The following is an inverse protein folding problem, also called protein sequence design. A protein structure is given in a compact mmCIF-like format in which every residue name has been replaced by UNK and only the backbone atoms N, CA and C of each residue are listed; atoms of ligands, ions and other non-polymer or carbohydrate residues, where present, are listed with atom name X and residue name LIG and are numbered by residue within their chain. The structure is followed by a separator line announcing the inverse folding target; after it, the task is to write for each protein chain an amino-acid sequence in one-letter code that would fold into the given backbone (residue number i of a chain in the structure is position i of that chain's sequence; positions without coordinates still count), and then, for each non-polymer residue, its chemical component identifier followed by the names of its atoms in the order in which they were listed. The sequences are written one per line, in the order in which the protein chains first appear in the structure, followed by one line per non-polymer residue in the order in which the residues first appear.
data_IF_649135719168
#
_entry.id   IF_649135719168
#
_cell.length_a   1.000
_cell.length_b   1.000
_cell.length_c   1.000
_cell.angle_alpha   90.00
_cell.angle_beta   90.00
_cell.angle_gamma   90.00
#
_symmetry.space_group_name_H-M   'P 1'
#
loop_
_entity.id
_entity.type
_entity.pdbx_description
1 polymer ?
#
# COMPACT_ATOMS: atom_id res chain seq x y z
N UNK A 1 20.66 2.65 5.49
CA UNK A 1 20.97 1.42 6.56
C UNK A 1 20.83 0.21 5.69
N UNK A 2 21.88 -1.18 5.93
CA UNK A 2 21.67 -2.05 5.32
C UNK A 2 20.50 -2.67 5.15
N UNK A 3 19.80 -3.61 4.33
CA UNK A 3 18.75 -4.17 3.76
C UNK A 3 18.83 -5.75 4.94
N UNK A 4 18.21 -5.70 5.53
CA UNK A 4 18.11 -7.14 6.31
C UNK A 4 18.87 -8.69 5.74
N UNK A 5 20.00 -9.15 6.23
CA UNK A 5 20.81 -9.94 5.34
C UNK A 5 20.18 -11.50 5.71
N UNK A 6 18.38 -11.44 5.52
CA UNK A 6 17.63 -12.87 5.15
C UNK A 6 17.50 -12.43 3.76
N UNK A 7 17.50 -11.40 3.02
CA UNK A 7 17.22 -11.24 1.21
C UNK A 7 18.33 -12.47 0.50
N UNK A 8 19.38 -12.26 0.90
CA UNK A 8 20.19 -13.78 0.64
C UNK A 8 19.90 -15.42 0.67
N UNK A 9 18.67 -15.07 1.33
CA UNK A 9 18.00 -16.62 1.99
C UNK A 9 16.75 -16.60 0.91
N UNK A 10 16.27 -15.67 0.16
CA UNK A 10 15.59 -15.55 -0.64
C UNK A 10 13.78 -14.44 0.08
N UNK A 11 14.11 -14.25 1.38
CA UNK A 11 13.38 -13.73 2.50
C UNK A 11 13.00 -11.99 2.00
N UNK A 12 11.99 -12.08 1.54
CA UNK A 12 11.31 -10.49 1.15
C UNK A 12 10.86 -10.10 2.21
N UNK A 13 11.34 -8.66 2.75
CA UNK A 13 10.60 -8.41 3.96
C UNK A 13 9.45 -8.10 3.71
N UNK A 14 8.26 -8.45 4.05
CA UNK A 14 6.71 -7.29 3.65
C UNK A 14 6.94 -5.99 4.08
N UNK A 15 5.95 -5.15 3.04
CA UNK A 15 5.62 -3.94 2.70
C UNK A 15 4.99 -3.67 4.11
N UNK A 16 5.60 -2.73 5.29
CA UNK A 16 4.53 -2.54 6.16
C UNK A 16 3.63 -0.88 5.43
N UNK A 17 2.06 -1.44 5.62
CA UNK A 17 0.76 -0.72 5.12
C UNK A 17 0.42 0.59 6.24
N UNK A 18 0.67 1.63 6.06
CA UNK A 18 -0.14 2.49 7.27
C UNK A 18 -0.83 3.87 6.94
N UNK A 19 -2.12 4.24 7.49
CA UNK A 19 -2.77 5.21 6.81
C UNK A 19 -1.83 6.92 6.51
N UNK A 20 -2.15 7.20 5.68
CA UNK A 20 -1.24 8.81 5.45
C UNK A 20 -1.51 9.38 6.65
N UNK A 21 -0.40 10.30 6.92
CA UNK A 21 -0.37 11.08 7.77
C UNK A 21 -0.09 12.58 7.45
N UNK A 22 -0.19 13.71 8.06
CA UNK A 22 0.26 15.03 7.65
C UNK A 22 0.56 15.64 8.81
N UNK A 23 1.59 16.45 8.59
CA UNK A 23 1.97 17.76 9.51
C UNK A 23 1.26 18.29 9.69
N UNK A 24 1.28 19.83 10.97
CA UNK A 24 0.98 20.55 11.15
C UNK A 24 0.29 21.77 9.72
N UNK A 25 1.52 21.44 8.71
CA UNK A 25 1.39 22.04 7.33
C UNK A 25 0.61 21.96 6.23
N UNK A 26 0.04 20.68 6.57
CA UNK A 26 -0.41 19.67 5.68
C UNK A 26 0.08 18.90 4.73
N UNK A 27 1.46 18.49 5.12
CA UNK A 27 2.33 17.91 4.06
C UNK A 27 2.09 16.34 4.56
N UNK A 28 2.12 15.61 3.65
CA UNK A 28 2.00 13.87 3.86
C UNK A 28 3.20 13.70 4.63
N UNK A 29 3.53 13.02 5.33
CA UNK A 29 4.51 12.51 6.17
C UNK A 29 4.52 11.10 6.59
N UNK A 30 5.39 10.07 6.94
CA UNK A 30 5.79 8.90 7.07
C UNK A 30 5.11 8.98 8.49
N UNK A 31 4.53 7.97 8.96
CA UNK A 31 3.83 8.18 10.36
C UNK A 31 4.88 7.09 11.51
N UNK A 32 5.68 6.55 10.84
CA UNK A 32 6.81 6.10 11.20
C UNK A 32 8.30 6.92 11.92
N UNK A 33 8.47 7.78 10.72
CA UNK A 33 10.02 8.44 11.23
C UNK A 33 9.54 9.89 10.97
N UNK A 34 8.52 10.44 10.75
CA UNK A 34 8.03 11.78 10.39
C UNK A 34 8.61 12.94 9.72
N UNK A 35 9.75 11.68 8.24
CA UNK A 35 9.93 12.53 7.24
C UNK A 35 8.86 12.68 6.19
N UNK A 36 8.78 13.91 5.46
CA UNK A 36 7.82 14.38 4.16
C UNK A 36 7.95 13.54 3.33
N UNK A 37 6.74 13.00 2.32
CA UNK A 37 7.15 11.57 1.63
C UNK A 37 6.57 12.36 0.65
N UNK A 38 6.16 13.70 0.12
CA UNK A 38 5.29 14.21 -0.60
C UNK A 38 6.12 13.80 -2.20
N UNK A 39 7.01 13.81 -2.39
CA UNK A 39 8.17 13.48 -3.42
C UNK A 39 8.21 12.40 -3.98
N UNK A 40 7.25 11.39 -3.25
CA UNK A 40 7.17 9.83 -3.71
C UNK A 40 5.69 9.25 -4.29
N UNK A 41 4.76 10.70 -4.41
CA UNK A 41 3.42 10.21 -4.82
C UNK A 41 3.32 9.88 -6.16
N UNK A 42 2.69 8.43 -6.07
CA UNK A 42 2.23 7.82 -7.23
C UNK A 42 1.85 6.37 -6.73
N UNK A 43 1.87 5.36 -8.32
CA UNK A 43 1.96 4.60 -8.17
C UNK A 43 2.50 3.55 -7.36
N UNK A 44 2.70 2.75 -5.93
CA UNK A 44 2.85 2.54 -5.21
C UNK A 44 3.35 0.96 -5.28
N UNK A 45 3.86 -0.26 -4.79
CA UNK A 45 3.94 -1.78 -4.58
C UNK A 45 3.87 -1.96 -2.93
N UNK A 46 2.20 -2.98 -3.07
CA UNK A 46 2.81 -3.60 -1.75
C UNK A 46 3.05 -5.00 -2.22
N UNK A 47 3.91 -5.75 -1.36
CA UNK A 47 5.12 -6.85 -1.25
C UNK A 47 4.04 -7.73 -0.23
N UNK A 48 3.12 -8.83 -0.47
CA UNK A 48 2.30 -9.71 0.26
C UNK A 48 1.53 -9.07 1.00
N UNK A 49 0.30 -8.60 0.31
CA UNK A 49 -0.42 -7.81 0.98
C UNK A 49 -1.29 -8.60 1.96
N UNK A 50 -1.67 -7.96 3.13
CA UNK A 50 -3.21 -8.63 4.04
C UNK A 50 -3.87 -8.36 3.09
N UNK A 51 -4.61 -9.20 2.50
CA UNK A 51 -6.08 -9.36 1.83
C UNK A 51 -7.12 -9.50 2.73
N UNK A 52 -8.44 -8.93 2.80
CA UNK A 52 -9.42 -9.38 3.76
C UNK A 52 -10.26 -10.42 2.69
N UNK A 53 -10.14 -9.88 1.59
CA UNK A 53 -10.89 -11.25 0.55
C UNK A 53 -10.40 -12.56 0.33
N UNK A 54 -10.06 -13.64 0.56
CA UNK A 54 -9.69 -15.07 0.72
C UNK A 54 -8.96 -15.09 -1.02
N UNK A 55 -9.80 -15.07 -2.03
CA UNK A 55 -9.74 -15.76 -3.22
C UNK A 55 -8.40 -14.37 -3.62
N UNK A 56 -8.77 -13.62 -3.42
CA UNK A 56 -7.35 -11.89 -3.59
C UNK A 56 -6.21 -12.17 -2.93
N UNK A 57 -6.38 -12.58 -1.60
CA UNK A 57 -5.13 -13.28 -0.89
C UNK A 57 -4.31 -14.52 -1.62
N UNK A 58 -5.41 -15.29 -1.77
CA UNK A 58 -4.46 -16.45 -2.91
C UNK A 58 -3.77 -16.07 -3.87
N UNK A 59 -4.31 -15.11 -4.98
CA UNK A 59 -3.64 -14.62 -6.25
C UNK A 59 -2.60 -13.58 -5.87
N UNK A 60 -2.92 -12.70 -4.87
CA UNK A 60 -2.22 -11.37 -5.35
C UNK A 60 -0.87 -11.67 -4.19
N UNK A 61 0.55 -11.99 -4.89
CA UNK A 61 1.61 -12.06 -3.95
C UNK A 61 2.24 -10.40 -4.21
N UNK A 62 1.70 -9.35 -4.83
CA UNK A 62 2.06 -7.97 -4.81
C UNK A 62 0.66 -7.18 -5.43
N UNK A 63 0.30 -5.86 -5.01
CA UNK A 63 -0.62 -5.13 -4.93
C UNK A 63 -0.02 -3.99 -5.42
N UNK A 64 -0.97 -3.39 -6.66
CA UNK A 64 -0.02 -2.13 -6.95
C UNK A 64 -1.58 -0.92 -6.23
N UNK A 65 -0.83 -0.17 -5.49
CA UNK A 65 -1.74 1.00 -5.33
C UNK A 65 -1.59 2.62 -5.46
N UNK A 66 -2.10 3.14 -5.58
CA UNK A 66 -2.08 4.79 -5.28
C UNK A 66 -1.25 5.66 -4.34
N UNK A 67 -0.19 6.20 -3.91
CA UNK A 67 0.11 6.44 -2.48
C UNK A 67 1.24 7.09 -2.50
N UNK A 68 1.73 7.28 -1.24
CA UNK A 68 3.41 7.93 -0.64
C UNK A 68 3.82 6.51 -0.48
N UNK A 69 5.32 6.64 -0.45
CA UNK A 69 6.09 5.26 0.02
C UNK A 69 7.58 5.90 0.92
N UNK A 70 7.92 5.29 2.00
CA UNK A 70 8.76 5.92 2.73
C UNK A 70 9.98 4.83 2.69
N UNK A 71 11.03 4.83 2.17
CA UNK A 71 11.96 4.33 2.25
C UNK A 71 13.14 4.26 3.29
N UNK A 72 13.08 5.26 4.12
CA UNK A 72 13.81 5.46 4.88
C UNK A 72 14.15 4.30 6.08
N UNK A 73 13.74 3.41 5.92
CA UNK A 73 13.32 2.53 6.66
C UNK A 73 14.09 1.19 6.29
N UNK A 74 14.73 0.04 7.06
CA UNK A 74 15.37 -1.25 6.52
C UNK A 74 14.22 -2.30 5.69
N UNK A 75 13.15 -1.65 5.59
CA UNK A 75 11.41 -2.15 4.70
C UNK A 75 10.77 -0.81 4.05
N UNK A 76 10.08 -0.95 3.47
CA UNK A 76 9.13 0.40 2.84
C UNK A 76 7.67 -0.01 3.43
N UNK A 77 7.68 1.63 3.94
CA UNK A 77 6.20 1.89 4.13
C UNK A 77 5.71 2.44 3.55
N UNK A 78 4.50 1.81 2.84
CA UNK A 78 3.83 2.06 1.76
C UNK A 78 2.46 3.16 2.67
N UNK A 79 2.09 4.07 2.31
CA UNK A 79 0.72 4.82 2.60
C UNK A 79 -0.31 5.26 1.34
N UNK A 80 -0.98 3.87 0.89
CA UNK A 80 -1.85 4.03 0.47
C UNK A 80 -3.16 5.45 0.84
N UNK A 81 -3.54 6.02 -0.85
CA UNK A 81 -4.57 7.07 -0.44
C UNK A 81 -5.98 6.19 -0.06
N UNK A 82 -6.29 6.61 0.63
CA UNK A 82 -7.80 6.04 0.57
C UNK A 82 -8.49 5.98 0.07
N UNK A 83 -10.35 5.12 -0.43
CA UNK A 83 -10.95 5.49 -1.14
C UNK A 83 -12.22 4.96 -0.28
N UNK A 84 -13.44 5.46 -0.88
CA UNK A 84 -14.74 5.63 0.13
C UNK A 84 -15.63 4.12 0.15
N UNK A 85 -14.90 3.10 -1.37
CA UNK A 85 -15.61 2.28 -1.06
C UNK A 85 -14.91 1.68 -2.63
N UNK A 86 -15.92 0.18 -3.30
CA UNK A 86 -15.26 -0.84 -3.98
C UNK A 86 -15.47 0.04 -5.38
N UNK A 87 -15.75 1.10 -5.58
CA UNK A 87 -15.88 1.47 -6.92
C UNK A 87 -15.31 2.46 -6.69
N UNK A 88 -14.45 3.14 -6.15
CA UNK A 88 -13.31 4.01 -5.64
C UNK A 88 -13.55 5.30 -6.43
N UNK A 89 -14.90 5.55 -6.38
CA UNK A 89 -15.77 6.58 -7.32
C UNK A 89 -15.17 8.10 -7.16
N UNK A 90 -14.13 8.53 -6.41
CA UNK A 90 -14.05 9.76 -6.12
C UNK A 90 -12.91 9.49 -6.12
N UNK A 91 -11.96 8.68 -6.93
CA UNK A 91 -10.67 8.48 -7.87
C UNK A 91 -10.87 8.12 -9.19
N UNK A 92 -9.50 8.57 -9.86
CA UNK A 92 -9.76 8.26 -11.57
C UNK A 92 -9.82 6.85 -12.19
N UNK A 93 -10.63 7.45 -12.97
CA UNK A 93 -11.57 6.05 -14.16
C UNK A 93 -10.31 4.73 -13.98
N UNK A 94 -10.58 3.86 -13.97
CA UNK A 94 -9.89 2.72 -14.02
C UNK A 94 -9.35 1.98 -12.53
N UNK A 95 -9.56 2.66 -12.04
CA UNK A 95 -9.15 1.57 -10.36
C UNK A 95 -10.52 1.73 -9.77
N UNK A 96 -10.22 0.37 -8.64
CA UNK A 96 -10.98 -0.14 -7.97
C UNK A 96 -10.65 0.12 -6.63
N UNK A 97 -11.55 -0.18 -5.53
CA UNK A 97 -11.28 -0.52 -4.22
C UNK A 97 -11.08 -1.62 -3.86
N UNK A 98 -9.91 -1.67 -3.40
CA UNK A 98 -9.66 -3.28 -2.51
C UNK A 98 -9.22 -3.15 -0.98
N UNK A 99 -10.31 -3.96 -0.53
CA UNK A 99 -9.60 -4.09 0.98
C UNK A 99 -8.62 -4.93 1.48
N UNK A 100 -7.66 -3.76 2.49
CA UNK A 100 -6.48 -4.66 2.59
C UNK A 100 -6.53 -4.09 4.16
N UNK A 101 -6.00 -4.85 5.40
CA UNK A 101 -5.76 -4.80 6.87
C UNK A 101 -4.22 -3.85 6.56
N UNK A 102 -4.16 -2.86 7.41
CA UNK A 102 -3.17 -2.28 7.38
C UNK A 102 -2.45 -2.31 8.84
N UNK A 103 -1.50 -2.22 8.96
CA UNK A 103 -0.26 -2.46 10.09
C UNK A 103 -1.44 -1.86 11.72
N UNK A 104 -2.16 -1.26 11.51
CA UNK A 104 -3.06 -1.03 13.08
C UNK A 104 -4.35 -1.86 13.13
N UNK A 105 -4.49 -2.87 12.30
CA UNK A 105 -4.98 -3.88 12.78
C UNK A 105 -6.79 -3.31 11.77
N UNK A 106 -6.58 -2.19 11.18
CA UNK A 106 -7.60 -1.96 10.84
C UNK A 106 -7.67 -2.05 9.21
N UNK A 107 -9.26 -2.32 8.43
CA UNK A 107 -9.68 -2.87 7.07
C UNK A 107 -9.70 -1.53 6.72
N UNK A 108 -9.32 -1.01 5.65
CA UNK A 108 -9.87 -0.01 4.88
C UNK A 108 -9.74 -0.27 2.75
N UNK A 109 -10.65 0.12 2.48
CA UNK A 109 -10.47 0.49 0.84
C UNK A 109 -9.27 0.79 0.37
N UNK A 110 -8.08 0.69 -0.35
CA UNK A 110 -7.48 1.21 -1.01
C UNK A 110 -7.57 0.97 -2.46
N UNK A 111 -7.41 2.36 -2.99
CA UNK A 111 -7.48 2.68 -4.85
C UNK A 111 -6.54 1.35 -5.55
N UNK A 112 -6.42 0.52 -6.14
CA UNK A 112 -5.61 -0.48 -7.23
C UNK A 112 -6.17 -0.22 -9.00
N UNK A 113 -5.49 -0.49 -9.86
CA UNK A 113 -6.27 -0.57 -10.71
C UNK A 113 -6.82 -1.52 -10.82
N UNK A 114 -8.03 -1.67 -11.61
CA UNK A 114 -9.20 -2.50 -12.05
C UNK A 114 -8.72 -3.53 -12.68
N UNK A 115 -7.69 -3.53 -13.83
CA UNK A 115 -6.97 -4.38 -14.65
C UNK A 115 -6.53 -5.37 -14.02
N UNK A 116 -5.75 -4.97 -12.83
CA UNK A 116 -5.05 -6.46 -11.84
C UNK A 116 -5.82 -6.81 -11.21
N UNK A 117 -7.28 -5.97 -10.49
CA UNK A 117 -7.96 -7.23 -10.23
C UNK A 117 -8.51 -8.05 -10.93
N UNK A 118 -9.18 -8.05 -11.93
CA UNK A 118 -10.19 -8.60 -12.85
C UNK A 118 -9.31 -9.47 -13.58
N UNK A 119 -8.03 -9.65 -14.12
CA UNK A 119 -7.06 -10.45 -14.95
C UNK A 119 -6.67 -11.91 -13.33
N UNK A 120 -6.62 -11.48 -12.22
CA UNK A 120 -6.54 -12.79 -11.48
C UNK A 120 -7.56 -13.23 -10.53
N UNK A 121 -8.79 -12.99 -10.73
CA UNK A 121 -9.83 -13.65 -10.15
C UNK A 121 -10.99 -14.52 -11.22
N UNK A 122 -10.72 -14.34 -12.70
CA UNK A 122 -11.28 -14.89 -13.72
C UNK A 122 -10.88 -16.43 -13.11
#
# INVERSE_FOLDING_TARGET
MSRTGLERFGVVSPTVVREPTRDSEGIPVCPACSHPVVKSKGSQRIEKPDLVHVALAAAFDELITFGWRCERHPYDIVLPMRVGGEDASAFVDGWTGVQIRFSDEHVRHVATPEREVSERVE
#
